data_IF_458792998089
#
_entry.id   IF_458792998089
#
_cell.length_a   1.000
_cell.length_b   1.000
_cell.length_c   1.000
_cell.angle_alpha   90.00
_cell.angle_beta   90.00
_cell.angle_gamma   90.00
#
_symmetry.space_group_name_H-M   'P 1'
#
loop_
_entity.id
_entity.type
_entity.pdbx_description
1 polymer ?
#
# COMPACT_ATOMS: atom_id res chain seq x y z
N UNK A 1 -4.42 -12.38 -13.75
CA UNK A 1 -5.60 -12.13 -12.98
C UNK A 1 -4.30 -11.68 -11.77
N UNK A 2 -5.28 -10.10 -11.08
CA UNK A 2 -3.63 -9.30 -10.32
C UNK A 2 -4.46 -9.58 -8.63
N UNK A 3 -4.73 -10.86 -8.30
CA UNK A 3 -5.30 -11.14 -7.17
C UNK A 3 -3.74 -11.25 -6.53
N UNK A 4 -4.29 -11.17 -5.47
CA UNK A 4 -3.31 -11.06 -3.89
C UNK A 4 -3.19 -13.19 -3.24
N UNK A 5 -2.11 -13.43 -3.95
CA UNK A 5 -2.03 -15.10 -2.90
C UNK A 5 -2.84 -15.08 -1.86
N UNK A 6 -3.86 -16.52 -1.37
CA UNK A 6 -3.96 -16.29 0.06
C UNK A 6 -3.73 -15.59 1.16
N UNK A 7 -2.09 -16.20 1.36
CA UNK A 7 -1.45 -15.94 2.11
C UNK A 7 -0.86 -14.48 2.60
N UNK A 8 -0.38 -13.65 1.59
CA UNK A 8 -0.17 -12.52 1.92
C UNK A 8 -2.12 -11.44 1.60
N UNK A 9 -3.14 -12.12 1.11
CA UNK A 9 -4.25 -11.69 1.83
C UNK A 9 -4.38 -11.71 3.24
N UNK A 10 -4.23 -12.55 3.96
CA UNK A 10 -3.95 -12.78 4.74
C UNK A 10 -3.54 -11.76 6.16
N UNK A 11 -1.95 -11.88 5.31
CA UNK A 11 -1.19 -10.81 5.79
C UNK A 11 -1.39 -9.92 5.79
N UNK A 12 -2.36 -9.29 4.75
CA UNK A 12 -2.62 -7.89 4.76
C UNK A 12 -4.15 -7.78 5.62
N UNK A 13 -4.88 -8.34 5.89
CA UNK A 13 -6.09 -8.10 6.61
C UNK A 13 -5.10 -8.25 8.10
N UNK A 14 -4.42 -8.90 8.71
CA UNK A 14 -3.43 -9.08 9.99
C UNK A 14 -2.94 -7.19 9.87
N UNK A 15 -2.19 -7.03 9.37
CA UNK A 15 -1.94 -5.19 9.17
C UNK A 15 -3.37 -4.50 9.74
N UNK A 16 -3.73 -4.58 8.60
CA UNK A 16 -4.57 -3.57 9.09
C UNK A 16 -5.48 -3.93 10.36
N UNK A 17 -5.74 -4.69 10.93
CA UNK A 17 -6.34 -5.27 12.24
C UNK A 17 -5.50 -4.38 12.78
N UNK A 18 -4.21 -5.18 13.34
CA UNK A 18 -2.85 -4.08 14.24
C UNK A 18 -3.21 -2.40 14.02
N UNK A 19 -3.44 -2.34 12.37
CA UNK A 19 -3.34 -0.74 12.78
C UNK A 19 -4.43 0.05 13.43
N UNK A 20 -5.72 -0.87 13.01
CA UNK A 20 -6.93 -0.46 14.03
C UNK A 20 -6.62 -0.21 15.41
N UNK A 21 -6.21 -1.66 15.91
CA UNK A 21 -5.79 -2.02 17.23
C UNK A 21 -5.70 -0.72 17.78
N UNK A 22 -3.94 -0.75 17.53
CA UNK A 22 -3.06 0.85 17.15
C UNK A 22 -3.83 1.92 17.65
N UNK A 23 -4.56 2.15 16.53
CA UNK A 23 -5.36 3.40 16.83
C UNK A 23 -6.21 3.90 17.58
N UNK A 24 -6.84 2.48 17.92
CA UNK A 24 -7.93 2.54 19.51
C UNK A 24 -7.30 3.05 20.18
N UNK A 25 -5.86 2.35 20.53
CA UNK A 25 -5.29 2.90 22.48
C UNK A 25 -4.82 4.49 21.87
N UNK A 26 -4.11 4.77 20.89
CA UNK A 26 -3.88 6.20 20.53
C UNK A 26 -4.99 7.16 20.54
N UNK A 27 -6.05 6.70 20.65
CA UNK A 27 -7.38 7.90 19.81
C UNK A 27 -7.37 8.93 20.85
N UNK A 28 -7.04 9.16 21.66
CA UNK A 28 -6.61 10.70 22.37
C UNK A 28 -5.85 11.25 22.23
N UNK A 29 -4.50 11.15 21.82
CA UNK A 29 -3.40 11.41 21.64
C UNK A 29 -2.71 12.11 20.21
N UNK A 30 -3.63 11.58 19.10
CA UNK A 30 -3.08 12.35 17.98
C UNK A 30 -4.16 12.36 17.22
N UNK A 31 -4.70 13.60 16.41
CA UNK A 31 -5.74 14.14 15.36
C UNK A 31 -5.59 14.77 14.22
N UNK A 32 -5.53 14.26 13.10
CA UNK A 32 -4.56 14.70 11.92
C UNK A 32 -6.39 15.02 11.39
N UNK A 33 -6.59 16.38 10.55
CA UNK A 33 -8.08 16.64 9.66
C UNK A 33 -7.47 15.98 8.71
N UNK A 34 -8.89 15.51 8.30
CA UNK A 34 -9.62 14.66 6.90
C UNK A 34 -8.65 15.17 5.75
N UNK A 35 -8.90 16.97 5.62
CA UNK A 35 -8.01 17.24 4.27
C UNK A 35 -7.01 16.79 4.14
N UNK A 36 -6.17 17.03 5.36
CA UNK A 36 -4.52 16.94 5.40
C UNK A 36 -4.11 15.15 5.43
N UNK A 37 -5.06 14.53 5.67
CA UNK A 37 -5.24 12.84 5.24
C UNK A 37 -5.73 12.28 3.72
N UNK A 38 -6.60 13.29 3.26
CA UNK A 38 -6.90 13.57 1.82
C UNK A 38 -5.62 13.80 0.81
N UNK A 39 -5.05 14.65 1.20
CA UNK A 39 -3.71 15.12 0.53
C UNK A 39 -2.51 14.33 0.59
N UNK A 40 -2.22 13.90 1.83
CA UNK A 40 -1.26 12.59 1.97
C UNK A 40 -1.55 11.52 1.55
N UNK A 41 -2.93 10.65 1.41
CA UNK A 41 -3.11 9.84 0.61
C UNK A 41 -3.01 10.43 -1.27
N UNK A 42 -3.37 11.40 -1.02
CA UNK A 42 -3.18 11.48 -3.46
C UNK A 42 -2.08 11.70 -3.90
N UNK A 43 -0.95 11.93 -2.72
CA UNK A 43 0.77 12.00 -3.10
C UNK A 43 0.82 10.16 -2.97
N UNK A 44 0.60 9.36 -2.02
CA UNK A 44 0.69 8.21 -1.85
C UNK A 44 0.85 7.40 -3.31
N UNK A 45 -1.03 7.97 -3.88
CA UNK A 45 -1.46 7.49 -4.55
C UNK A 45 -0.48 7.56 -6.25
N UNK A 46 -0.17 8.66 -6.19
CA UNK A 46 0.70 9.61 -6.98
C UNK A 46 2.14 8.72 -7.29
N UNK A 47 2.84 8.16 -6.26
CA UNK A 47 3.92 7.95 -6.12
C UNK A 47 3.86 6.41 -6.31
N UNK A 48 2.47 5.30 -5.89
CA UNK A 48 2.47 4.16 -5.87
C UNK A 48 2.49 4.15 -7.58
N UNK A 49 1.50 4.86 -8.19
CA UNK A 49 1.56 4.75 -9.77
C UNK A 49 2.79 5.17 -10.56
N UNK A 50 3.62 5.68 -9.97
CA UNK A 50 5.17 6.13 -10.96
C UNK A 50 6.00 4.99 -10.27
N UNK A 51 5.84 4.38 -9.45
CA UNK A 51 6.72 2.85 -9.07
C UNK A 51 5.91 2.05 -9.77
N UNK A 52 4.22 1.51 -9.75
CA UNK A 52 4.20 0.83 -11.12
C UNK A 52 4.10 0.84 -12.52
N UNK A 53 5.04 2.56 -12.83
CA UNK A 53 5.15 2.84 -13.99
C UNK A 53 6.71 2.24 -14.20
N UNK A 54 7.39 2.21 -13.58
CA UNK A 54 8.89 2.05 -13.32
C UNK A 54 8.79 0.71 -13.21
N UNK A 55 8.26 0.01 -12.79
CA UNK A 55 8.17 -1.06 -12.66
C UNK A 55 7.97 -2.35 -13.95
N UNK A 56 6.75 -1.15 -14.80
CA UNK A 56 6.45 -1.70 -16.26
C UNK A 56 7.67 -1.42 -17.42
N UNK A 57 8.27 -0.10 -17.19
CA UNK A 57 9.47 0.12 -18.01
C UNK A 57 10.68 0.21 -17.58
N UNK A 58 11.57 -0.51 -16.49
CA UNK A 58 12.50 -1.20 -16.26
C UNK A 58 12.86 -2.77 -17.16
N UNK A 59 14.11 -2.99 -17.43
CA UNK A 59 14.55 -3.98 -17.83
C UNK A 59 14.53 -5.00 -16.49
N UNK A 60 14.28 -4.99 -15.33
CA UNK A 60 14.27 -5.29 -14.52
C UNK A 60 13.21 -6.63 -14.95
N UNK A 61 12.23 -6.02 -15.44
CA UNK A 61 10.95 -6.78 -15.47
C UNK A 61 11.46 -8.51 -15.89
N UNK A 62 12.45 -8.72 -16.84
CA UNK A 62 13.43 -10.05 -17.10
C UNK A 62 13.69 -10.46 -16.08
N UNK A 63 14.43 -10.10 -15.08
CA UNK A 63 15.02 -10.47 -14.28
C UNK A 63 14.29 -10.76 -13.23
N UNK A 64 13.33 -10.52 -12.72
CA UNK A 64 12.11 -10.71 -11.84
C UNK A 64 11.25 -11.55 -12.20
N UNK A 65 11.29 -11.48 -14.14
CA UNK A 65 9.84 -12.95 -14.01
C UNK A 65 10.69 -13.97 -13.86
N UNK A 66 11.87 -14.35 -13.99
CA UNK A 66 12.63 -15.67 -13.67
C UNK A 66 12.51 -15.88 -11.96
N UNK A 67 12.56 -15.07 -11.40
CA UNK A 67 12.20 -15.73 -9.82
C UNK A 67 11.37 -16.00 -9.45
N UNK A 68 11.27 -17.12 -9.46
CA UNK A 68 9.58 -17.83 -8.85
C UNK A 68 9.70 -17.67 -7.77
N UNK A 69 8.67 -17.12 -6.88
CA UNK A 69 7.94 -16.79 -5.56
C UNK A 69 6.68 -17.69 -5.32
N UNK A 70 6.83 -18.12 -3.72
CA UNK A 70 5.55 -18.90 -3.33
C UNK A 70 4.73 -18.21 -3.58
N UNK A 71 3.60 -18.57 -4.30
CA UNK A 71 2.17 -18.19 -4.45
C UNK A 71 1.68 -17.59 -5.87
N UNK A 72 3.01 -17.18 -6.41
CA UNK A 72 3.03 -16.05 -7.54
C UNK A 72 3.81 -17.07 -8.41
N UNK A 73 3.20 -16.73 -9.98
CA UNK A 73 3.85 -16.83 -11.39
C UNK A 73 5.55 -16.42 -11.18
N UNK A 74 5.72 -15.33 -10.86
CA UNK A 74 7.04 -14.65 -10.98
C UNK A 74 6.90 -13.66 -9.67
N UNK A 75 8.22 -12.78 -9.04
CA UNK A 75 8.23 -12.23 -8.41
C UNK A 75 8.29 -10.71 -8.66
N UNK A 76 8.02 -10.41 -10.00
CA UNK A 76 7.20 -9.82 -10.70
C UNK A 76 5.72 -9.41 -10.41
N UNK A 77 4.73 -10.45 -10.70
CA UNK A 77 3.85 -10.36 -10.63
C UNK A 77 3.28 -10.12 -9.00
N UNK A 78 3.78 -11.09 -8.59
CA UNK A 78 3.49 -10.46 -6.72
C UNK A 78 3.87 -9.26 -6.48
N UNK A 79 4.90 -8.33 -7.17
CA UNK A 79 5.36 -6.49 -6.88
C UNK A 79 3.96 -5.81 -7.65
N UNK A 80 3.82 -6.38 -8.37
CA UNK A 80 2.55 -5.26 -9.37
C UNK A 80 0.98 -5.18 -8.83
N UNK A 81 0.62 -6.99 -7.95
CA UNK A 81 0.06 -6.93 -7.26
C UNK A 81 -0.18 -6.56 -6.14
N UNK A 82 0.73 -6.30 -5.33
CA UNK A 82 0.66 -5.51 -3.87
C UNK A 82 0.75 -4.36 -4.40
N UNK A 83 1.69 -3.76 -5.62
CA UNK A 83 1.17 -2.17 -5.49
C UNK A 83 0.15 -1.43 -6.23
N UNK A 84 -0.73 -2.69 -7.14
CA UNK A 84 -1.83 -2.60 -7.71
C UNK A 84 -3.01 -2.50 -6.54
N UNK A 85 -2.83 -3.24 -5.40
CA UNK A 85 -3.63 -3.86 -4.54
C UNK A 85 -4.07 -2.68 -3.67
N UNK A 86 -2.51 -1.58 -3.38
CA UNK A 86 -2.29 -0.22 -2.40
C UNK A 86 -2.70 0.54 -3.27
N UNK A 87 -2.48 0.81 -4.75
CA UNK A 87 -3.40 1.78 -5.12
C UNK A 87 -4.47 1.95 -5.32
N UNK A 88 -5.57 0.87 -5.23
CA UNK A 88 -6.71 0.47 -5.48
C UNK A 88 -7.34 1.15 -3.88
N UNK A 89 -6.64 0.51 -2.71
CA UNK A 89 -7.18 0.79 -1.76
C UNK A 89 -7.37 2.00 -1.24
N UNK A 90 -5.54 2.72 -1.59
CA UNK A 90 -5.85 4.41 -0.65
C UNK A 90 -6.82 5.19 -1.96
N UNK A 91 -7.08 4.64 -2.90
CA UNK A 91 -8.04 5.15 -3.98
C UNK A 91 -9.35 5.42 -3.49
N UNK A 92 -10.03 3.99 -2.97
CA UNK A 92 -11.16 3.81 -2.07
C UNK A 92 -11.31 4.76 -0.94
N UNK A 93 -10.11 4.64 -0.36
CA UNK A 93 -10.03 5.04 0.86
C UNK A 93 -10.59 6.83 1.01
N UNK A 94 -9.40 7.12 -0.24
CA UNK A 94 -9.86 8.74 -0.26
C UNK A 94 -10.73 9.20 -0.85
N UNK A 95 -11.62 8.58 -1.48
CA UNK A 95 -13.17 8.78 -1.84
C UNK A 95 -13.88 8.49 -0.79
N UNK A 96 -14.03 7.73 0.28
CA UNK A 96 -14.06 7.86 1.36
C UNK A 96 -14.36 8.69 2.38
N UNK A 97 -12.98 9.23 2.69
CA UNK A 97 -12.91 10.15 3.58
C UNK A 97 -13.67 11.14 2.87
N UNK A 98 -13.73 11.61 1.84
CA UNK A 98 -14.17 12.69 0.85
C UNK A 98 -16.01 12.73 0.93
N UNK A 99 -16.42 11.58 0.95
CA UNK A 99 -17.86 11.50 1.41
C UNK A 99 -18.52 11.25 2.50
N UNK A 100 -17.95 10.32 3.24
CA UNK A 100 -18.30 10.00 4.50
C UNK A 100 -17.83 10.26 5.68
N UNK A 101 -17.09 11.64 5.94
CA UNK A 101 -16.44 11.80 7.21
C UNK A 101 -17.17 12.31 8.47
N UNK A 102 -18.37 12.36 8.19
CA UNK A 102 -19.34 12.75 9.16
C UNK A 102 -19.68 11.28 10.20
N UNK A 103 -19.96 10.26 9.97
CA UNK A 103 -20.41 9.40 10.80
C UNK A 103 -19.31 8.33 11.23
N UNK A 104 -18.00 8.36 10.71
CA UNK A 104 -17.06 7.56 10.81
C UNK A 104 -16.20 7.46 12.36
N UNK A 105 -16.20 6.99 12.81
CA UNK A 105 -15.21 6.98 14.17
C UNK A 105 -14.02 7.79 13.82
N UNK A 106 -13.15 8.74 14.05
CA UNK A 106 -12.16 9.26 13.69
C UNK A 106 -10.43 8.18 14.59
N UNK A 107 -11.21 7.88 15.19
CA UNK A 107 -10.02 6.36 15.20
C UNK A 107 -9.91 5.20 13.61
N UNK A 108 -10.92 5.30 13.42
CA UNK A 108 -10.93 4.23 12.35
C UNK A 108 -10.44 4.54 10.95
N UNK A 109 -10.42 5.72 11.13
CA UNK A 109 -9.93 6.74 10.03
C UNK A 109 -8.31 6.70 10.33
N UNK A 110 -8.48 7.02 11.09
CA UNK A 110 -6.74 7.19 12.20
C UNK A 110 -5.87 5.78 11.71
N UNK A 111 -6.09 4.83 11.93
CA UNK A 111 -6.25 3.77 11.61
C UNK A 111 -5.81 2.97 10.24
N UNK A 112 -6.68 3.12 9.40
CA UNK A 112 -6.47 3.19 8.01
C UNK A 112 -5.64 3.66 7.38
N UNK A 113 -5.14 5.29 7.57
CA UNK A 113 -4.39 5.90 7.26
C UNK A 113 -2.74 5.38 7.48
N UNK A 114 -2.83 4.86 8.98
CA UNK A 114 -1.60 4.18 9.58
C UNK A 114 -1.12 3.13 8.46
N UNK A 115 -2.17 2.63 8.27
CA UNK A 115 -1.81 1.34 7.03
C UNK A 115 -1.03 1.64 5.74
N UNK A 116 -1.59 2.52 5.33
CA UNK A 116 -1.27 3.70 4.13
C UNK A 116 0.48 3.52 4.27
N UNK A 117 0.16 4.37 5.51
CA UNK A 117 1.83 4.87 4.87
C UNK A 117 2.70 3.57 5.14
N UNK A 118 2.11 2.25 6.16
CA UNK A 118 2.66 1.07 6.01
C UNK A 118 3.31 0.71 5.26
N UNK A 119 2.38 0.96 4.11
CA UNK A 119 1.86 0.00 2.35
C UNK A 119 3.10 1.05 2.17
N UNK A 120 2.99 2.42 1.54
CA UNK A 120 4.07 3.08 1.37
C UNK A 120 5.33 2.53 1.76
N UNK A 121 6.08 2.75 2.86
CA UNK A 121 6.95 1.94 3.54
C UNK A 121 7.77 1.16 2.70
N UNK A 122 6.56 -0.15 2.31
CA UNK A 122 6.39 -1.42 2.03
C UNK A 122 6.89 -1.27 0.31
N UNK A 123 6.25 -0.30 -0.44
CA UNK A 123 6.85 -0.17 -1.96
C UNK A 123 8.04 0.86 -2.34
N UNK A 124 8.48 1.76 -1.15
CA UNK A 124 9.57 2.46 -0.86
C UNK A 124 10.64 1.27 -1.11
N UNK A 125 10.45 0.37 -0.39
CA UNK A 125 11.33 -0.68 0.38
C UNK A 125 11.99 -1.69 -1.28
N UNK A 126 10.60 -2.36 -1.42
CA UNK A 126 10.92 -2.70 -2.90
C UNK A 126 11.53 -2.17 -4.04
N UNK A 127 11.11 -0.99 -3.95
CA UNK A 127 11.67 -0.10 -4.95
C UNK A 127 13.23 -0.09 -5.16
N UNK A 128 13.60 0.39 -3.55
CA UNK A 128 15.37 0.59 -3.66
C UNK A 128 16.03 -0.79 -3.81
N UNK A 129 15.44 -2.18 -3.43
CA UNK A 129 16.05 -3.08 -3.72
C UNK A 129 15.90 -3.55 -4.66
N UNK A 130 15.08 -3.12 -5.88
CA UNK A 130 15.05 -3.27 -7.48
C UNK A 130 16.21 -2.30 -8.16
N UNK A 131 16.31 -1.23 -7.33
CA UNK A 131 17.31 0.30 -7.99
C UNK A 131 18.96 -0.85 -7.44
N UNK A 132 18.89 -1.37 -6.24
CA UNK A 132 20.05 -2.04 -6.13
C UNK A 132 20.80 -3.48 -6.64
N UNK A 133 19.46 -4.12 -7.37
CA UNK A 133 19.75 -4.81 -8.46
C UNK A 133 20.55 -4.90 -9.71
N UNK A 134 19.76 -3.31 -10.01
CA UNK A 134 20.51 -2.69 -11.39
C UNK A 134 21.44 -2.32 -11.74
N UNK A 135 22.20 -1.49 -10.38
CA UNK A 135 23.58 -1.30 -10.17
C UNK A 135 24.48 -1.86 -9.85
N UNK A 136 24.30 -3.38 -9.99
CA UNK A 136 25.56 -4.66 -9.71
C UNK A 136 25.61 -4.96 -11.29
#
# INVERSE_FOLDING_TARGET
MLLLSKRDNILYVIKITMCLFLSYFLKGTFYISNEAIITILTVIIGFVLSAIAIIFSSSLRAVLYDQKTKGYESLWQKLISISYNTFVFNLLFVAFVAIQPICFPSWIIMGLFLNAIIELIIVIYILFKLLSIEII
#
